data_IF_837482707292
#
_entry.id   IF_837482707292
#
_cell.length_a   1.000
_cell.length_b   1.000
_cell.length_c   1.000
_cell.angle_alpha   90.00
_cell.angle_beta   90.00
_cell.angle_gamma   90.00
#
_symmetry.space_group_name_H-M   'P 1'
#
loop_
_entity.id
_entity.type
_entity.pdbx_description
1 polymer ?
#
# COMPACT_ATOMS: atom_id res chain seq x y z
N UNK A 1 -45.19 58.35 -40.49
CA UNK A 1 -45.16 57.96 -38.78
C UNK A 1 -45.53 55.91 -38.80
N UNK A 2 -44.60 55.30 -38.67
CA UNK A 2 -44.58 54.01 -37.83
C UNK A 2 -43.05 53.14 -37.71
N UNK A 3 -42.43 53.48 -37.03
CA UNK A 3 -41.44 52.53 -36.76
C UNK A 3 -41.53 51.08 -36.02
N UNK A 4 -40.99 50.12 -37.00
CA UNK A 4 -40.88 48.80 -36.62
C UNK A 4 -39.58 48.57 -35.53
N UNK A 5 -39.53 48.66 -34.47
CA UNK A 5 -38.09 47.82 -33.43
C UNK A 5 -38.48 46.77 -33.45
N UNK A 6 -37.11 46.58 -33.60
CA UNK A 6 -36.48 44.92 -33.59
C UNK A 6 -36.20 44.22 -32.03
N UNK A 7 -36.61 43.97 -31.03
CA UNK A 7 -36.22 43.13 -30.12
C UNK A 7 -35.12 42.38 -30.19
N UNK A 8 -33.81 42.63 -29.85
CA UNK A 8 -32.48 41.72 -29.66
C UNK A 8 -32.84 41.10 -28.43
N UNK A 9 -33.26 39.85 -28.15
CA UNK A 9 -33.00 39.55 -26.78
C UNK A 9 -31.51 38.85 -26.54
N UNK A 10 -31.10 39.72 -25.69
CA UNK A 10 -29.40 39.16 -25.13
C UNK A 10 -29.94 37.69 -23.88
N UNK A 11 -29.54 36.75 -24.50
CA UNK A 11 -29.44 35.94 -23.65
C UNK A 11 -28.42 35.90 -22.78
N UNK A 12 -29.02 36.56 -21.07
CA UNK A 12 -27.83 36.37 -20.33
C UNK A 12 -27.40 34.60 -19.80
N UNK A 13 -26.27 34.03 -20.15
CA UNK A 13 -25.37 33.36 -19.54
C UNK A 13 -25.54 33.42 -18.29
N UNK A 14 -26.09 32.68 -17.51
CA UNK A 14 -25.07 33.06 -15.36
C UNK A 14 -24.35 31.91 -15.89
N UNK A 15 -23.03 31.49 -15.18
CA UNK A 15 -22.14 30.68 -15.28
C UNK A 15 -22.49 29.65 -13.82
N UNK A 16 -22.59 28.52 -14.40
CA UNK A 16 -23.05 27.48 -13.74
C UNK A 16 -21.63 27.50 -12.27
N UNK A 17 -21.96 27.32 -11.38
CA UNK A 17 -21.18 27.63 -9.77
C UNK A 17 -20.60 26.47 -10.11
N UNK A 18 -19.99 25.63 -10.16
CA UNK A 18 -18.85 24.27 -9.96
C UNK A 18 -18.81 24.37 -8.45
N UNK A 19 -19.11 23.59 -8.68
CA UNK A 19 -19.73 23.19 -6.74
C UNK A 19 -18.25 22.13 -6.65
N UNK A 20 -17.22 23.24 -6.24
CA UNK A 20 -16.09 22.23 -6.05
C UNK A 20 -16.27 20.88 -5.04
N UNK A 21 -15.66 20.10 -5.35
CA UNK A 21 -15.54 18.64 -4.80
C UNK A 21 -14.98 19.15 -3.36
N UNK A 22 -15.21 18.48 -2.14
CA UNK A 22 -14.91 18.67 -0.61
C UNK A 22 -14.02 18.29 -1.02
N UNK A 23 -12.95 19.10 0.04
CA UNK A 23 -11.50 18.75 -0.15
C UNK A 23 -11.17 17.04 0.75
N UNK A 24 -10.48 16.04 -0.35
CA UNK A 24 -10.10 14.96 0.71
C UNK A 24 -9.17 15.17 2.02
N UNK A 25 -10.01 14.68 2.98
CA UNK A 25 -9.25 14.74 3.91
C UNK A 25 -8.94 13.30 4.65
N UNK A 26 -7.90 13.61 5.56
CA UNK A 26 -7.13 12.29 6.13
C UNK A 26 -6.49 12.32 7.66
N UNK A 27 -6.82 11.14 7.77
CA UNK A 27 -6.22 10.18 9.18
C UNK A 27 -5.43 9.57 9.37
N UNK A 28 -4.78 9.12 10.65
CA UNK A 28 -3.52 8.52 10.49
C UNK A 28 -4.16 6.80 10.95
N UNK A 29 -3.35 5.59 10.49
CA UNK A 29 -3.52 4.71 10.76
C UNK A 29 -2.22 3.80 11.15
N UNK A 30 -2.13 2.81 11.98
CA UNK A 30 -1.39 2.97 12.95
C UNK A 30 -1.16 0.93 12.95
N UNK A 31 -2.54 0.44 12.36
CA UNK A 31 -2.58 -0.88 12.07
C UNK A 31 -3.68 -1.68 11.45
N UNK A 32 -3.91 -2.17 10.95
CA UNK A 32 -4.83 -3.15 10.39
C UNK A 32 -4.81 -4.23 10.84
N UNK A 33 -6.09 -5.02 11.37
CA UNK A 33 -5.36 -6.72 11.58
C UNK A 33 -6.61 -7.16 12.22
N UNK A 34 -6.96 -8.87 11.31
CA UNK A 34 -8.00 -8.96 11.65
C UNK A 34 -8.71 -9.63 13.81
N UNK A 35 -7.32 -9.62 14.35
CA UNK A 35 -7.63 -10.01 15.72
C UNK A 35 -7.94 -8.09 16.21
N UNK A 36 -9.27 -8.35 17.04
CA UNK A 36 -9.62 -7.04 17.63
C UNK A 36 -8.83 -7.09 18.86
N UNK A 37 -8.31 -8.26 19.49
CA UNK A 37 -7.72 -8.10 21.00
C UNK A 37 -6.50 -7.25 20.78
N UNK A 38 -5.53 -7.64 19.18
CA UNK A 38 -4.41 -7.67 18.44
C UNK A 38 -4.70 -5.53 18.26
N UNK A 39 -5.70 -5.64 17.86
CA UNK A 39 -5.78 -3.80 17.79
C UNK A 39 -6.06 -2.83 18.92
N UNK A 40 -7.07 -3.63 19.80
CA UNK A 40 -6.93 -2.93 21.01
C UNK A 40 -5.45 -2.91 22.10
N UNK A 41 -4.85 -4.35 21.76
CA UNK A 41 -3.43 -3.82 22.48
C UNK A 41 -2.65 -2.91 21.26
N UNK A 42 -2.56 -3.38 20.30
CA UNK A 42 -1.86 -2.32 19.86
C UNK A 42 -2.04 -0.74 19.65
N UNK A 43 -3.70 -0.10 19.94
CA UNK A 43 -4.03 1.01 20.07
C UNK A 43 -3.65 1.58 21.45
N UNK A 44 -3.40 0.81 22.57
CA UNK A 44 -2.99 0.80 24.14
C UNK A 44 -1.46 1.31 24.12
N UNK A 45 -0.52 0.16 23.00
CA UNK A 45 0.94 0.97 23.07
C UNK A 45 1.20 1.85 22.54
N UNK A 46 0.29 2.28 21.25
CA UNK A 46 0.57 3.62 20.71
C UNK A 46 0.17 4.79 21.43
N UNK A 47 -0.62 5.26 22.54
CA UNK A 47 -1.67 5.47 23.38
C UNK A 47 -0.54 5.98 24.43
N UNK A 48 0.56 5.05 25.05
CA UNK A 48 1.37 5.05 25.80
C UNK A 48 2.32 5.72 25.23
N UNK A 49 3.02 6.26 23.83
CA UNK A 49 3.97 6.27 23.37
C UNK A 49 3.71 8.44 22.89
N UNK A 50 2.71 8.31 22.36
CA UNK A 50 1.73 9.30 21.78
C UNK A 50 1.28 10.38 23.16
N UNK A 51 0.95 10.16 24.20
CA UNK A 51 0.47 10.50 25.30
C UNK A 51 -1.08 10.56 25.50
N UNK A 52 -1.62 11.42 27.02
CA UNK A 52 -2.83 11.34 26.71
C UNK A 52 -3.60 12.14 25.88
N UNK A 53 -3.03 13.12 25.14
CA UNK A 53 -3.42 13.99 23.98
C UNK A 53 -4.12 13.46 22.70
N UNK A 54 -3.14 12.76 22.68
CA UNK A 54 -3.19 12.16 21.51
C UNK A 54 -4.27 10.64 21.59
N UNK A 55 -4.38 9.97 22.52
CA UNK A 55 -4.67 9.06 23.16
C UNK A 55 -6.43 9.21 22.77
N UNK A 56 -6.58 10.85 23.39
CA UNK A 56 -8.37 11.32 22.76
C UNK A 56 -8.85 10.83 21.82
N UNK A 57 -8.05 10.76 20.84
CA UNK A 57 -8.10 10.41 19.10
C UNK A 57 -8.40 9.21 18.74
N UNK A 58 -7.64 8.42 19.72
CA UNK A 58 -7.38 6.93 18.79
C UNK A 58 -8.46 6.16 18.58
N UNK A 59 -8.95 5.54 18.22
CA UNK A 59 -9.95 4.80 17.94
C UNK A 59 -9.70 3.51 17.15
N UNK A 60 -10.40 2.18 17.89
CA UNK A 60 -10.31 1.05 17.42
C UNK A 60 -11.28 0.87 16.52
N UNK A 61 -11.78 0.91 15.14
CA UNK A 61 -12.22 1.10 13.94
C UNK A 61 -12.59 -0.03 13.06
N UNK A 62 -13.89 -1.02 12.94
CA UNK A 62 -14.35 -1.97 12.10
C UNK A 62 -14.82 -1.21 11.20
N UNK A 63 -13.71 -1.50 10.21
CA UNK A 63 -13.47 -1.45 8.54
C UNK A 63 -13.04 -3.23 7.57
N UNK A 64 -14.18 -2.68 6.30
CA UNK A 64 -14.09 -4.21 5.73
C UNK A 64 -13.50 -5.90 6.07
N UNK A 65 -13.80 -5.80 7.55
CA UNK A 65 -13.75 -7.10 7.87
C UNK A 65 -12.21 -6.98 9.26
N UNK A 66 -11.70 -5.94 8.76
CA UNK A 66 -10.69 -5.88 10.02
C UNK A 66 -10.76 -4.95 11.35
N UNK A 67 -9.84 -4.93 12.21
CA UNK A 67 -10.05 -3.98 13.28
C UNK A 67 -8.85 -3.19 12.82
N UNK A 68 -9.01 -1.37 12.40
CA UNK A 68 -7.98 -0.59 12.46
C UNK A 68 -7.34 -0.22 13.82
N UNK A 69 -6.22 0.52 13.98
CA UNK A 69 -6.05 1.61 15.03
C UNK A 69 -5.95 3.10 14.45
N UNK A 70 -6.93 3.95 14.24
CA UNK A 70 -6.68 5.23 13.60
C UNK A 70 -6.69 6.26 14.78
N UNK A 71 -6.02 7.17 14.04
CA UNK A 71 -6.25 8.47 15.12
C UNK A 71 -6.94 9.52 14.09
N UNK A 72 -7.67 10.14 14.70
CA UNK A 72 -8.59 11.35 13.69
C UNK A 72 -8.11 12.46 13.82
N UNK A 73 -7.62 12.81 12.73
CA UNK A 73 -7.08 14.27 12.63
C UNK A 73 -8.02 15.16 11.23
N UNK A 74 -8.54 14.68 10.65
CA UNK A 74 -9.62 14.99 9.62
C UNK A 74 -8.83 16.38 8.70
N UNK A 75 -7.31 16.29 8.63
CA UNK A 75 -7.01 17.18 7.44
C UNK A 75 -6.38 16.90 6.09
N UNK A 76 -5.96 17.98 5.65
CA UNK A 76 -5.21 17.87 4.49
C UNK A 76 -4.48 16.93 3.97
N UNK A 77 -4.05 16.77 3.17
CA UNK A 77 -3.01 15.54 3.10
C UNK A 77 -1.59 15.86 3.36
N UNK A 78 -1.17 16.59 3.67
CA UNK A 78 -0.12 17.71 4.21
C UNK A 78 0.25 17.81 5.14
N UNK A 79 -0.68 18.22 5.87
CA UNK A 79 -1.03 17.60 7.16
C UNK A 79 -0.70 16.57 7.98
N UNK A 80 -1.81 15.38 7.63
CA UNK A 80 -1.78 14.19 7.99
C UNK A 80 -0.50 13.35 7.53
N UNK A 81 0.07 13.72 6.87
CA UNK A 81 1.76 13.40 6.53
C UNK A 81 2.27 13.71 7.25
N UNK A 82 2.69 14.99 7.44
CA UNK A 82 3.46 15.90 8.99
C UNK A 82 3.08 15.26 10.47
N UNK A 83 2.02 14.64 10.68
CA UNK A 83 1.64 14.01 12.08
C UNK A 83 2.09 12.38 11.79
N UNK A 84 1.52 11.61 10.65
CA UNK A 84 2.42 10.40 10.45
C UNK A 84 3.51 10.11 10.45
N UNK A 85 4.57 11.16 10.14
CA UNK A 85 6.06 10.91 9.78
C UNK A 85 6.33 11.15 11.14
N UNK A 86 5.64 12.20 12.44
CA UNK A 86 6.03 12.43 13.80
C UNK A 86 5.66 11.25 14.54
N UNK A 87 4.59 11.08 14.29
CA UNK A 87 4.24 9.66 15.04
C UNK A 87 5.13 8.31 14.91
N UNK A 88 5.69 8.31 13.35
CA UNK A 88 6.43 7.47 12.91
C UNK A 88 7.93 7.30 14.09
N UNK A 89 8.43 8.76 14.16
CA UNK A 89 9.98 8.83 14.75
C UNK A 89 9.51 8.35 15.92
N UNK A 90 8.58 8.84 16.86
CA UNK A 90 7.98 8.05 18.25
C UNK A 90 8.12 6.64 18.39
N UNK A 91 7.06 6.05 17.12
CA UNK A 91 6.90 4.60 17.23
C UNK A 91 7.87 3.99 16.94
N UNK A 92 8.99 4.44 15.84
CA UNK A 92 10.48 3.70 15.34
C UNK A 92 10.89 3.53 17.11
N UNK A 93 11.38 4.73 17.71
CA UNK A 93 12.03 4.30 18.80
C UNK A 93 11.78 3.31 19.86
N UNK A 94 9.95 2.87 19.58
CA UNK A 94 9.72 1.85 21.01
C UNK A 94 9.27 0.11 19.98
N UNK A 95 10.02 0.18 18.48
CA UNK A 95 9.75 -0.90 17.55
C UNK A 95 8.31 -0.83 17.33
N UNK A 96 7.64 -0.08 17.39
CA UNK A 96 5.98 -0.08 17.16
C UNK A 96 5.66 -0.14 15.40
N UNK A 97 7.04 0.51 14.65
CA UNK A 97 6.82 0.95 13.28
C UNK A 97 6.48 1.86 12.87
N UNK A 98 5.45 1.92 12.03
CA UNK A 98 5.29 3.42 11.49
C UNK A 98 3.91 3.73 11.70
N UNK A 99 3.35 4.53 11.08
CA UNK A 99 2.27 5.75 11.32
C UNK A 99 2.03 5.70 10.15
N UNK A 100 0.73 5.90 8.83
CA UNK A 100 0.27 5.82 7.74
C UNK A 100 -0.60 7.15 7.47
N UNK A 101 -1.25 7.83 6.53
CA UNK A 101 -1.87 8.58 6.14
C UNK A 101 -3.14 7.33 5.78
N UNK A 102 -4.31 7.88 5.97
CA UNK A 102 -5.72 7.33 5.46
C UNK A 102 -6.79 8.00 5.15
N UNK A 103 -7.55 7.93 4.39
CA UNK A 103 -8.26 8.70 3.59
C UNK A 103 -9.08 8.84 4.79
N UNK A 104 -9.73 10.04 5.54
CA UNK A 104 -10.87 9.94 6.43
C UNK A 104 -12.28 9.70 6.16
N UNK A 105 -12.75 8.60 6.95
CA UNK A 105 -14.53 7.71 6.62
C UNK A 105 -14.93 8.03 7.89
N UNK A 106 -16.29 7.83 7.82
CA UNK A 106 -17.46 7.59 8.59
C UNK A 106 -16.90 5.82 9.36
N UNK A 107 -16.06 6.29 10.38
CA UNK A 107 -15.40 4.84 11.27
C UNK A 107 -16.30 4.83 12.21
N UNK A 108 -16.68 3.29 12.16
CA UNK A 108 -17.27 2.57 12.63
C UNK A 108 -16.35 1.82 13.98
N UNK A 109 -16.82 3.13 15.49
CA UNK A 109 -15.77 2.48 16.92
C UNK A 109 -16.59 1.40 17.19
N UNK A 110 -14.97 0.53 17.42
CA UNK A 110 -15.83 -0.63 18.14
C UNK A 110 -15.16 -0.38 19.40
N UNK A 111 -16.69 -0.58 20.44
CA UNK A 111 -16.18 -0.82 21.81
C UNK A 111 -14.92 -1.84 22.21
N UNK A 112 -14.38 -2.12 23.24
CA UNK A 112 -13.56 -2.82 24.37
C UNK A 112 -14.55 -4.02 24.32
N UNK A 113 -14.27 -5.57 24.36
CA UNK A 113 -15.04 -6.64 24.89
C UNK A 113 -15.90 -6.41 26.18
N UNK A 114 -16.88 -6.61 26.01
CA UNK A 114 -17.67 -6.23 27.36
C UNK A 114 -17.24 -7.17 28.53
N UNK A 115 -16.83 -8.38 28.74
CA UNK A 115 -16.17 -9.42 29.13
C UNK A 115 -15.25 -8.28 30.46
N UNK A 116 -14.76 -7.25 29.67
CA UNK A 116 -13.40 -6.51 30.95
C UNK A 116 -13.98 -5.16 31.03
N UNK A 117 -15.79 -4.82 30.86
CA UNK A 117 -16.15 -3.67 31.53
C UNK A 117 -17.17 -3.28 31.68
N UNK A 118 -17.69 -4.48 32.98
CA UNK A 118 -18.95 -4.41 33.62
C UNK A 118 -19.27 -3.35 35.13
N UNK A 119 -19.18 -1.72 34.22
CA UNK A 119 -19.42 -1.04 34.96
C UNK A 119 -19.98 0.19 34.18
N UNK A 120 -21.21 0.74 34.53
CA UNK A 120 -21.84 2.43 34.24
C UNK A 120 -22.60 2.50 32.92
N UNK A 121 -23.39 2.73 32.93
CA UNK A 121 -24.56 2.69 31.81
C UNK A 121 -25.03 4.26 30.50
N UNK A 122 -25.67 4.04 29.93
CA UNK A 122 -26.44 5.07 29.74
C UNK A 122 -26.24 5.98 28.51
N UNK A 123 -26.45 6.65 27.53
CA UNK A 123 -27.45 6.99 26.68
C UNK A 123 -27.21 6.95 25.25
N UNK A 124 -29.02 7.69 24.83
CA UNK A 124 -28.93 7.45 23.39
C UNK A 124 -28.78 7.98 22.46
N UNK A 125 -30.03 8.33 21.14
CA UNK A 125 -29.01 8.46 20.13
C UNK A 125 -29.43 9.38 19.23
N UNK A 126 -28.82 10.02 17.88
CA UNK A 126 -29.55 10.94 17.07
C UNK A 126 -29.49 10.74 15.25
N UNK A 127 -31.03 10.57 15.04
CA UNK A 127 -31.76 10.69 14.46
C UNK A 127 -31.73 9.97 12.52
N UNK A 128 -32.95 10.10 12.26
CA UNK A 128 -33.68 9.56 11.07
C UNK A 128 -33.46 10.51 10.11
N UNK A 129 -33.91 10.19 8.57
CA UNK A 129 -35.30 10.26 7.34
C UNK A 129 -34.80 9.38 6.23
N UNK A 130 -35.45 8.39 5.66
CA UNK A 130 -36.80 8.33 5.29
C UNK A 130 -36.42 8.07 3.83
N UNK A 131 -37.14 6.83 3.22
CA UNK A 131 -36.82 6.46 2.20
C UNK A 131 -37.84 7.05 1.34
N UNK A 132 -37.40 6.95 -0.87
CA UNK A 132 -37.91 5.88 -1.21
C UNK A 132 -38.20 6.41 -2.86
N UNK A 133 -37.61 5.52 -3.42
CA UNK A 133 -38.01 5.17 -5.28
C UNK A 133 -37.12 4.92 -6.32
N UNK A 134 -37.60 3.63 -7.06
CA UNK A 134 -36.58 3.11 -8.45
C UNK A 134 -37.01 3.68 -9.97
N UNK A 135 -35.68 3.98 -10.27
CA UNK A 135 -35.85 4.46 -11.48
C UNK A 135 -34.66 3.31 -12.57
N UNK A 136 -35.34 3.02 -14.00
CA UNK A 136 -34.43 2.66 -14.36
C UNK A 136 -32.98 3.41 -15.00
N UNK A 137 -32.24 2.08 -15.78
CA UNK A 137 -30.30 2.44 -15.33
C UNK A 137 -30.01 3.69 -17.00
N UNK A 138 -29.66 4.47 -16.37
CA UNK A 138 -28.70 5.84 -16.57
C UNK A 138 -27.63 5.56 -17.20
N UNK A 139 -26.10 6.22 -17.77
CA UNK A 139 -24.82 5.76 -18.13
C UNK A 139 -24.40 6.38 -16.85
N UNK A 140 -23.86 5.70 -15.97
CA UNK A 140 -23.18 5.73 -14.38
C UNK A 140 -22.67 7.03 -14.29
N UNK A 141 -22.67 7.81 -13.43
CA UNK A 141 -22.17 9.00 -13.23
C UNK A 141 -20.16 8.84 -12.74
N UNK A 142 -19.80 9.49 -12.98
CA UNK A 142 -18.33 8.69 -12.57
C UNK A 142 -18.16 8.93 -10.98
N UNK A 143 -18.99 9.87 -9.86
CA UNK A 143 -18.71 9.56 -8.79
C UNK A 143 -19.63 8.11 -8.20
N UNK A 144 -20.76 7.65 -8.72
CA UNK A 144 -20.94 6.22 -8.63
C UNK A 144 -20.09 5.25 -9.08
N UNK A 145 -19.31 5.41 -10.18
CA UNK A 145 -18.44 4.67 -10.74
C UNK A 145 -17.36 4.43 -10.15
N UNK A 146 -16.79 5.39 -8.94
CA UNK A 146 -15.69 4.75 -7.92
C UNK A 146 -16.14 4.85 -7.17
N UNK A 147 -17.97 4.79 -6.54
CA UNK A 147 -18.35 4.18 -5.11
C UNK A 147 -18.18 2.77 -5.46
N UNK A 148 -19.17 2.59 -6.74
CA UNK A 148 -18.72 0.78 -7.33
C UNK A 148 -17.75 0.16 -7.09
N UNK A 149 -16.54 0.96 -7.75
CA UNK A 149 -15.23 0.25 -7.59
C UNK A 149 -14.38 -0.21 -6.31
N UNK A 150 -14.88 1.30 -5.75
CA UNK A 150 -14.78 1.30 -4.28
C UNK A 150 -15.03 0.03 -3.53
N UNK A 151 -16.28 -0.22 -3.80
CA UNK A 151 -17.29 -1.63 -3.30
C UNK A 151 -16.73 -2.77 -3.62
N UNK A 152 -16.31 -2.77 -5.08
CA UNK A 152 -15.64 -4.31 -5.53
C UNK A 152 -14.41 -4.53 -4.69
N UNK A 153 -13.40 -3.78 -4.53
CA UNK A 153 -12.08 -3.37 -4.37
C UNK A 153 -12.45 -3.90 -2.76
N UNK A 154 -13.64 -3.28 -1.88
CA UNK A 154 -13.98 -3.68 -0.64
C UNK A 154 -14.28 -5.05 -0.34
N UNK A 155 -14.83 -5.60 -1.61
CA UNK A 155 -15.22 -7.06 -1.39
C UNK A 155 -14.23 -8.02 -1.61
N UNK A 156 -13.27 -7.98 -2.70
CA UNK A 156 -12.09 -8.80 -3.06
C UNK A 156 -11.11 -8.76 -1.97
N UNK A 157 -10.88 -7.70 -1.02
CA UNK A 157 -10.11 -7.46 0.27
C UNK A 157 -10.53 -8.39 1.30
N UNK A 158 -11.97 -8.29 1.25
CA UNK A 158 -13.14 -9.16 2.37
C UNK A 158 -12.52 -10.65 2.30
N UNK A 159 -12.71 -11.37 0.68
CA UNK A 159 -12.66 -12.36 0.23
C UNK A 159 -11.04 -13.06 0.28
N UNK A 160 -9.79 -11.78 0.62
CA UNK A 160 -8.59 -12.14 0.72
C UNK A 160 -8.65 -12.59 2.56
N UNK A 161 -9.09 -11.27 2.77
CA UNK A 161 -9.00 -11.60 4.56
C UNK A 161 -9.31 -12.50 4.71
N UNK A 162 -11.08 -13.56 4.50
CA UNK A 162 -11.31 -14.36 4.94
C UNK A 162 -10.54 -15.66 4.60
N UNK A 163 -10.01 -15.52 3.60
CA UNK A 163 -8.79 -16.76 3.52
C UNK A 163 -8.15 -16.84 4.07
N UNK A 164 -7.24 -15.62 4.05
CA UNK A 164 -6.21 -16.16 4.99
C UNK A 164 -6.51 -16.11 6.45
N UNK A 165 -7.82 -16.30 6.91
CA UNK A 165 -8.28 -16.12 8.38
C UNK A 165 -8.39 -18.40 8.38
N UNK A 166 -9.02 -18.46 7.14
CA UNK A 166 -9.24 -20.40 6.62
C UNK A 166 -7.54 -20.65 6.76
N UNK A 167 -6.74 -20.15 6.31
CA UNK A 167 -5.39 -20.67 6.40
C UNK A 167 -4.63 -21.01 7.92
N UNK A 168 -5.02 -20.22 8.62
CA UNK A 168 -4.79 -19.36 10.06
C UNK A 168 -5.26 -20.75 10.91
N UNK A 169 -7.22 -20.93 10.35
CA UNK A 169 -7.49 -21.80 11.50
C UNK A 169 -7.39 -23.54 10.66
N UNK A 170 -6.84 -23.68 9.51
CA UNK A 170 -6.19 -24.67 9.37
C UNK A 170 -4.61 -24.96 9.57
N UNK A 171 -4.30 -24.19 10.40
CA UNK A 171 -2.98 -24.19 11.05
C UNK A 171 -1.66 -23.79 9.61
N UNK A 172 -2.13 -23.58 8.49
CA UNK A 172 -1.58 -23.33 7.62
C UNK A 172 -0.32 -22.05 7.40
N UNK A 173 -1.06 -21.07 8.10
CA UNK A 173 -0.53 -19.91 8.50
C UNK A 173 -0.26 -19.27 9.91
N UNK A 174 0.98 -19.52 10.50
CA UNK A 174 1.06 -18.83 12.07
C UNK A 174 -0.06 -17.95 12.81
N UNK A 175 -0.94 -17.79 13.43
CA UNK A 175 -2.05 -16.43 14.22
C UNK A 175 -0.68 -14.93 14.26
N UNK A 176 0.32 -15.34 14.46
CA UNK A 176 0.83 -13.84 14.89
C UNK A 176 1.71 -13.57 13.21
N UNK A 177 1.64 -14.23 12.29
CA UNK A 177 2.18 -14.37 11.18
C UNK A 177 1.82 -13.01 10.14
N UNK A 178 2.14 -11.99 9.54
CA UNK A 178 1.95 -10.70 9.58
C UNK A 178 1.63 -10.95 7.79
N UNK A 179 0.61 -10.33 7.10
CA UNK A 179 0.43 -10.67 5.97
C UNK A 179 0.08 -8.85 5.10
N UNK A 180 0.77 -8.84 3.95
CA UNK A 180 0.64 -7.85 3.17
C UNK A 180 0.23 -8.27 1.51
N UNK A 181 -0.58 -7.65 1.28
CA UNK A 181 -1.09 -7.66 -0.49
C UNK A 181 -1.46 -6.58 -1.02
N UNK A 182 -1.31 -6.99 -2.72
CA UNK A 182 -1.29 -5.93 -3.52
C UNK A 182 -1.60 -6.24 -4.76
N UNK A 183 -2.97 -5.99 -5.04
CA UNK A 183 -3.55 -6.88 -6.31
C UNK A 183 -3.66 -5.66 -7.54
N UNK A 184 -3.19 -5.73 -8.27
CA UNK A 184 -2.97 -4.49 -9.02
C UNK A 184 -3.57 -5.42 -10.91
N UNK A 185 -4.44 -4.49 -11.60
CA UNK A 185 -5.03 -4.94 -12.75
C UNK A 185 -4.31 -4.16 -13.67
N UNK A 186 -3.21 -4.51 -14.77
CA UNK A 186 -2.88 -3.73 -15.78
C UNK A 186 -3.90 -3.83 -16.92
N UNK A 187 -5.05 -4.44 -17.14
CA UNK A 187 -5.79 -4.23 -17.97
C UNK A 187 -6.82 -3.03 -18.23
N UNK A 188 -7.13 -2.54 -17.20
CA UNK A 188 -7.94 -1.51 -16.50
C UNK A 188 -7.31 -0.28 -15.72
N UNK A 189 -5.79 -0.93 -15.48
CA UNK A 189 -5.08 0.18 -14.73
C UNK A 189 -5.48 0.59 -13.42
N UNK A 190 -5.83 -0.79 -12.79
CA UNK A 190 -6.96 0.02 -11.37
C UNK A 190 -6.10 -1.05 -10.10
N UNK A 191 -5.97 -0.80 -9.10
CA UNK A 191 -5.34 -1.19 -7.75
C UNK A 191 -7.21 -2.28 -7.30
N UNK A 192 -6.92 -3.40 -7.15
CA UNK A 192 -8.06 -4.29 -6.83
C UNK A 192 -8.00 -4.77 -5.39
N UNK A 193 -6.69 -4.62 -5.08
CA UNK A 193 -6.17 -5.01 -2.90
C UNK A 193 -5.71 -3.86 -2.75
N UNK A 194 -5.60 -3.50 -1.19
CA UNK A 194 -3.96 -3.24 -0.64
C UNK A 194 -4.57 -3.38 0.78
N UNK A 195 -4.07 -4.52 1.45
CA UNK A 195 -3.74 -4.91 2.71
C UNK A 195 -2.56 -4.63 3.42
N UNK A 196 -2.54 -4.00 4.27
CA UNK A 196 -1.13 -3.26 4.41
C UNK A 196 -0.27 -3.18 3.75
N UNK A 197 0.19 -2.68 2.87
CA UNK A 197 1.19 -2.71 1.67
C UNK A 197 2.33 -2.01 2.07
N UNK A 198 2.21 -0.69 3.22
CA UNK A 198 2.96 -0.10 3.86
C UNK A 198 4.04 -0.74 4.82
N UNK A 199 3.47 -1.87 4.91
CA UNK A 199 4.39 -2.97 6.18
C UNK A 199 5.52 -3.39 5.98
N UNK A 200 6.74 -2.94 6.56
CA UNK A 200 7.83 -3.33 5.48
C UNK A 200 7.97 -4.76 6.51
N UNK A 201 8.28 -5.53 5.59
CA UNK A 201 8.05 -7.27 5.38
C UNK A 201 9.70 -7.86 5.44
N UNK A 202 10.33 -8.99 5.99
CA UNK A 202 11.51 -9.30 5.37
C UNK A 202 11.01 -9.97 3.72
N UNK A 203 11.94 -8.80 3.54
CA UNK A 203 12.06 -9.14 1.95
C UNK A 203 12.39 -10.88 1.45
N UNK A 204 13.18 -11.33 2.05
CA UNK A 204 13.97 -12.67 1.56
C UNK A 204 14.45 -12.56 0.03
N UNK A 205 14.36 -13.05 -0.67
CA UNK A 205 14.64 -13.86 -2.18
C UNK A 205 14.03 -12.43 -2.85
N UNK A 206 12.97 -11.95 -3.26
CA UNK A 206 11.99 -10.79 -3.09
C UNK A 206 13.04 -9.34 -3.45
N UNK A 207 14.32 -9.31 -2.63
CA UNK A 207 15.21 -8.15 -2.99
C UNK A 207 16.10 -8.61 -4.36
N UNK A 208 16.21 -9.45 -4.91
CA UNK A 208 17.04 -10.10 -5.74
C UNK A 208 16.39 -8.73 -6.95
N UNK A 209 15.33 -8.74 -7.47
CA UNK A 209 14.81 -7.97 -8.32
C UNK A 209 15.69 -6.30 -8.46
N UNK A 210 14.89 -5.93 -7.09
CA UNK A 210 16.03 -4.63 -6.65
C UNK A 210 17.43 -4.71 -6.34
N UNK A 211 18.20 -5.66 -6.64
CA UNK A 211 19.54 -5.94 -7.17
C UNK A 211 19.69 -6.02 -8.58
N UNK A 212 19.41 -5.87 -9.48
CA UNK A 212 19.00 -6.27 -10.63
C UNK A 212 18.71 -4.73 -11.03
N UNK A 213 18.00 -4.17 -10.68
CA UNK A 213 17.85 -2.48 -10.57
C UNK A 213 18.63 -1.88 -10.66
N UNK A 214 19.34 -1.60 -9.06
CA UNK A 214 20.46 -0.89 -8.96
C UNK A 214 22.30 -1.43 -10.08
N UNK A 215 22.05 -2.50 -10.22
CA UNK A 215 23.03 -3.04 -11.11
C UNK A 215 22.91 -2.13 -12.49
N UNK A 216 22.20 -2.60 -13.21
CA UNK A 216 21.22 -1.93 -14.35
C UNK A 216 21.53 -0.45 -14.17
N UNK A 217 20.65 0.21 -13.28
CA UNK A 217 21.34 2.13 -12.84
C UNK A 217 22.88 2.52 -13.03
N UNK A 218 23.79 1.37 -12.85
CA UNK A 218 25.18 1.70 -12.88
C UNK A 218 25.51 1.18 -14.74
N UNK A 219 24.84 0.41 -15.11
CA UNK A 219 25.36 0.50 -16.33
C UNK A 219 25.13 1.16 -17.00
N UNK A 220 23.34 1.86 -17.08
CA UNK A 220 22.99 2.93 -17.65
C UNK A 220 23.96 4.37 -17.30
N UNK A 221 24.89 4.52 -16.51
CA UNK A 221 26.21 5.17 -15.66
C UNK A 221 27.46 5.12 -16.42
N UNK A 222 27.08 3.97 -17.24
CA UNK A 222 28.43 3.54 -17.65
C UNK A 222 29.65 3.00 -16.74
N UNK A 223 28.89 3.16 -15.05
CA UNK A 223 30.38 2.74 -14.26
C UNK A 223 30.04 1.24 -14.33
N UNK A 224 29.15 0.05 -15.04
CA UNK A 224 29.47 -1.22 -14.80
C UNK A 224 29.30 -1.73 -16.43
N UNK A 225 29.91 -2.54 -16.45
CA UNK A 225 29.81 -3.49 -17.90
C UNK A 225 28.51 -4.49 -17.44
N UNK A 226 27.78 -4.45 -18.99
CA UNK A 226 26.41 -5.85 -18.79
C UNK A 226 27.65 -6.34 -19.90
N UNK A 227 28.46 -7.47 -19.80
CA UNK A 227 28.46 -8.80 -20.48
C UNK A 227 28.08 -10.05 -19.92
N UNK A 228 28.65 -11.08 -20.94
CA UNK A 228 28.23 -12.61 -20.99
C UNK A 228 28.27 -12.73 -19.69
N UNK A 229 29.52 -12.73 -18.65
CA UNK A 229 29.26 -12.57 -16.98
C UNK A 229 28.18 -12.47 -16.24
N UNK A 230 28.11 -11.12 -16.34
CA UNK A 230 27.17 -10.21 -15.71
C UNK A 230 25.68 -10.60 -16.01
N UNK A 231 25.16 -10.89 -17.17
CA UNK A 231 24.28 -11.41 -17.86
C UNK A 231 23.96 -12.69 -17.31
N UNK A 232 25.05 -14.00 -17.16
CA UNK A 232 24.95 -15.28 -16.22
C UNK A 232 24.66 -15.19 -14.64
N UNK A 233 24.98 -14.48 -13.99
CA UNK A 233 24.63 -13.77 -12.60
C UNK A 233 23.39 -13.36 -12.39
N UNK A 234 22.86 -12.22 -13.50
CA UNK A 234 21.89 -11.71 -12.86
C UNK A 234 20.88 -13.12 -13.43
N UNK A 235 21.42 -13.79 -14.50
CA UNK A 235 19.71 -15.08 -14.68
C UNK A 235 19.71 -16.04 -13.58
N UNK A 236 21.20 -16.42 -13.11
CA UNK A 236 21.26 -17.14 -11.97
C UNK A 236 20.49 -16.48 -10.59
N UNK A 237 20.85 -15.50 -10.53
CA UNK A 237 20.05 -14.90 -9.18
C UNK A 237 18.56 -14.64 -8.99
N UNK A 238 17.79 -14.35 -10.67
CA UNK A 238 16.71 -13.88 -11.04
C UNK A 238 16.05 -15.49 -10.91
N UNK A 239 16.04 -16.35 -12.31
CA UNK A 239 15.70 -17.51 -12.28
C UNK A 239 15.99 -18.34 -11.14
N UNK A 240 17.33 -18.86 -10.96
CA UNK A 240 17.03 -20.08 -9.69
C UNK A 240 16.97 -19.40 -8.20
N UNK A 241 17.11 -17.94 -8.10
CA UNK A 241 17.22 -17.49 -6.53
C UNK A 241 18.93 -17.31 -5.96
N UNK A 242 19.42 -17.89 -6.77
CA UNK A 242 20.63 -18.64 -6.58
C UNK A 242 21.76 -17.34 -5.37
N UNK A 243 22.01 -17.47 -4.16
CA UNK A 243 22.39 -16.55 -3.42
C UNK A 243 23.76 -16.07 -3.31
N UNK A 244 24.53 -17.02 -3.76
CA UNK A 244 25.94 -16.35 -4.36
C UNK A 244 26.20 -15.56 -5.37
N UNK A 245 25.21 -15.75 -6.72
CA UNK A 245 25.13 -14.49 -7.80
C UNK A 245 24.47 -13.40 -6.87
N UNK A 246 23.80 -13.63 -5.92
CA UNK A 246 23.54 -12.12 -5.64
C UNK A 246 24.33 -11.60 -4.76
N UNK A 247 25.03 -12.18 -4.19
CA UNK A 247 26.27 -11.52 -2.75
C UNK A 247 27.03 -11.18 -4.32
N UNK A 248 27.26 -11.78 -5.62
CA UNK A 248 28.49 -11.37 -6.06
C UNK A 248 27.81 -10.05 -6.89
N UNK A 249 26.19 -9.75 -7.05
CA UNK A 249 25.87 -8.64 -8.25
C UNK A 249 26.12 -7.57 -6.95
N UNK A 250 25.75 -7.77 -5.55
CA UNK A 250 26.17 -6.69 -4.63
C UNK A 250 27.85 -6.68 -4.26
N UNK A 251 28.20 -7.75 -4.01
CA UNK A 251 30.34 -6.80 -4.55
C UNK A 251 30.22 -6.40 -5.39
N UNK A 252 29.60 -6.67 -6.67
CA UNK A 252 30.25 -5.38 -7.82
C UNK A 252 29.29 -3.93 -7.27
N UNK A 253 28.19 -3.75 -6.99
CA UNK A 253 27.16 -2.71 -6.60
C UNK A 253 28.52 -1.61 -5.23
N UNK A 254 29.34 -2.83 -5.05
CA UNK A 254 30.18 -1.89 -3.58
C UNK A 254 29.46 -2.63 -2.21
N UNK A 255 28.76 -2.99 -2.46
CA UNK A 255 27.89 -3.94 -1.48
C UNK A 255 27.28 -3.41 -0.51
N UNK A 256 26.31 -3.73 0.48
CA UNK A 256 24.48 -4.07 1.04
C UNK A 256 24.86 -2.38 1.14
N UNK A 257 25.43 -1.53 2.33
CA UNK A 257 25.24 0.01 1.78
C UNK A 257 25.23 0.54 1.20
N UNK A 258 26.46 0.30 -0.16
CA UNK A 258 26.77 0.89 -1.65
C UNK A 258 25.18 0.64 -2.23
N UNK A 259 24.41 -0.62 -2.11
CA UNK A 259 23.14 -0.79 -2.62
C UNK A 259 21.93 0.18 -2.14
N UNK A 260 22.16 0.16 -0.64
CA UNK A 260 20.86 0.57 -0.13
C UNK A 260 21.31 2.63 -0.47
N UNK A 261 22.41 2.27 -0.66
CA UNK A 261 22.68 4.38 -0.36
C UNK A 261 22.23 4.32 -1.87
N UNK A 262 22.66 3.76 -3.24
CA UNK A 262 21.92 3.99 -4.30
C UNK A 262 20.74 4.06 -4.98
N UNK A 263 19.95 3.07 -4.29
CA UNK A 263 18.50 2.65 -4.22
C UNK A 263 17.48 4.06 -3.23
N UNK A 264 18.06 4.76 -2.43
CA UNK A 264 17.45 5.73 -1.65
C UNK A 264 17.78 7.14 -2.28
N UNK A 265 19.08 7.46 -2.72
CA UNK A 265 19.36 8.24 -3.27
C UNK A 265 18.43 8.78 -4.93
N UNK A 266 18.54 7.53 -5.44
CA UNK A 266 17.72 7.43 -6.92
C UNK A 266 16.30 7.04 -6.81
N UNK A 267 16.14 6.30 -6.04
CA UNK A 267 14.52 5.76 -6.41
C UNK A 267 13.67 5.87 -4.84
N UNK A 268 14.37 6.87 -3.95
CA UNK A 268 13.76 6.82 -2.15
C UNK A 268 12.28 7.27 -2.90
N UNK A 269 11.54 7.99 -3.87
CA UNK A 269 10.25 7.82 -3.71
C UNK A 269 9.26 6.83 -4.21
N UNK A 270 9.94 6.10 -5.08
CA UNK A 270 9.21 4.67 -5.65
C UNK A 270 9.82 3.76 -4.33
N UNK A 271 11.06 3.55 -3.86
CA UNK A 271 11.37 2.56 -2.58
C UNK A 271 11.53 2.98 -1.41
N UNK A 272 10.08 3.56 -0.99
CA UNK A 272 10.49 4.69 0.25
C UNK A 272 10.73 3.39 1.52
N UNK A 273 10.34 1.98 1.42
CA UNK A 273 10.24 1.17 2.52
C UNK A 273 11.86 0.19 2.74
N UNK A 274 12.31 -0.02 1.18
CA UNK A 274 13.42 -0.66 1.60
C UNK A 274 14.42 -0.48 1.86
N UNK A 275 15.32 -1.56 2.67
CA UNK A 275 16.10 -1.48 3.31
C UNK A 275 16.95 -2.76 3.02
N UNK A 276 18.31 -2.34 2.19
CA UNK A 276 19.50 -3.68 2.39
C UNK A 276 20.57 -3.19 3.56
N UNK A 277 20.46 -4.48 3.95
CA UNK A 277 21.37 -4.04 5.54
C UNK A 277 22.23 -5.51 5.46
N UNK A 278 22.40 -6.71 4.24
CA UNK A 278 23.33 -7.61 4.45
C UNK A 278 23.35 -8.24 3.56
N UNK A 279 24.13 -9.03 2.83
CA UNK A 279 24.20 -10.06 2.25
C UNK A 279 23.32 -11.24 2.37
N UNK A 280 23.42 -11.94 1.22
CA UNK A 280 22.35 -13.15 1.29
C UNK A 280 23.23 -14.31 1.56
N UNK A 281 22.84 -14.92 3.44
CA UNK A 281 23.33 -15.77 3.80
C UNK A 281 23.40 -16.97 2.87
N UNK A 282 24.30 -18.58 3.46
CA UNK A 282 24.15 -19.48 2.49
C UNK A 282 22.75 -20.06 3.00
N UNK A 283 22.66 -20.08 4.41
CA UNK A 283 21.66 -20.81 5.24
C UNK A 283 20.00 -20.07 4.74
N UNK A 284 19.94 -18.76 3.75
CA UNK A 284 18.94 -18.21 3.55
C UNK A 284 18.40 -17.48 4.91
N UNK A 285 18.57 -17.54 6.38
CA UNK A 285 18.03 -17.13 7.45
C UNK A 285 18.61 -15.69 7.69
N UNK A 286 18.79 -14.64 6.86
CA UNK A 286 19.25 -13.47 7.45
C UNK A 286 18.09 -12.52 6.58
N UNK A 287 17.17 -11.80 7.35
CA UNK A 287 15.85 -11.35 7.09
C UNK A 287 16.02 -10.23 7.03
N UNK A 288 17.17 -9.06 7.83
CA UNK A 288 17.42 -7.39 7.92
C UNK A 288 16.90 -6.92 6.91
N UNK A 289 17.42 -7.47 5.35
CA UNK A 289 16.67 -6.78 4.58
C UNK A 289 15.07 -6.72 4.29
N UNK A 290 14.49 -5.43 4.08
CA UNK A 290 13.32 -5.46 4.04
C UNK A 290 12.51 -4.75 2.90
N UNK A 291 11.14 -4.89 2.74
CA UNK A 291 10.46 -3.90 1.72
C UNK A 291 8.96 -3.97 1.94
N UNK A 292 8.53 -3.17 1.99
CA UNK A 292 6.78 -3.29 1.97
C UNK A 292 5.89 -3.78 0.31
N UNK A 293 4.73 -4.15 0.28
CA UNK A 293 4.28 -5.04 -0.74
C UNK A 293 3.97 -3.55 -1.86
N UNK A 294 3.85 -2.07 -1.02
CA UNK A 294 3.60 -1.10 -1.78
C UNK A 294 4.97 -0.32 -2.67
N UNK A 295 6.14 -0.88 -2.05
CA UNK A 295 7.54 -1.01 -2.75
C UNK A 295 7.63 -1.91 -3.93
N UNK A 296 7.13 -2.63 -4.07
CA UNK A 296 7.11 -4.02 -5.32
C UNK A 296 5.78 -3.50 -6.17
N UNK A 297 4.87 -3.25 -5.64
CA UNK A 297 4.03 -2.21 -6.65
C UNK A 297 4.49 -1.63 -7.67
N UNK A 298 5.45 -0.39 -6.89
CA UNK A 298 5.35 0.63 -7.68
C UNK A 298 6.43 0.05 -8.10
N UNK A 299 7.71 -0.66 -7.89
CA UNK A 299 8.48 -1.32 -8.91
C UNK A 299 8.22 -1.75 -10.03
N UNK A 300 7.35 -2.52 -9.54
CA UNK A 300 6.94 -3.50 -10.98
C UNK A 300 6.11 -2.68 -11.79
N UNK A 301 5.31 -1.93 -11.51
CA UNK A 301 4.62 -0.90 -12.08
C UNK A 301 5.31 0.00 -13.05
N UNK A 302 6.43 0.36 -12.31
CA UNK A 302 7.43 1.48 -13.37
C UNK A 302 8.63 0.68 -14.47
N UNK A 303 8.68 -0.87 -13.65
CA UNK A 303 9.58 -1.66 -14.85
C UNK A 303 8.60 -1.90 -15.64
N UNK A 304 7.19 -2.56 -15.57
CA UNK A 304 6.15 -2.54 -16.92
C UNK A 304 5.78 -1.47 -17.64
N UNK A 305 5.73 -0.28 -17.08
CA UNK A 305 5.77 1.22 -18.13
C UNK A 305 7.47 1.04 -18.83
N UNK A 306 8.63 0.51 -18.50
CA UNK A 306 9.70 0.81 -18.80
C UNK A 306 10.09 2.24 -18.47
N UNK A 307 9.67 2.52 -17.15
CA UNK A 307 10.14 3.71 -16.49
C UNK A 307 11.80 3.67 -16.09
N UNK A 308 12.19 2.43 -15.64
CA UNK A 308 13.45 2.02 -14.79
C UNK A 308 14.78 1.83 -15.83
N UNK A 309 15.86 2.23 -15.62
CA UNK A 309 17.17 1.18 -16.23
C UNK A 309 17.15 -0.01 -16.26
N UNK A 310 17.45 -0.24 -17.43
CA UNK A 310 17.37 -1.84 -17.54
C UNK A 310 15.62 -2.53 -17.58
N UNK A 311 14.63 -1.92 -17.83
CA UNK A 311 13.48 -2.05 -17.52
C UNK A 311 12.99 -3.57 -18.56
N UNK A 312 13.70 -3.53 -20.10
CA UNK A 312 13.26 -4.55 -20.87
C UNK A 312 14.07 -6.13 -20.00
N UNK A 313 15.46 -6.14 -20.05
CA UNK A 313 16.17 -6.93 -19.25
C UNK A 313 16.15 -7.34 -18.20
N UNK A 314 15.30 -6.86 -17.61
CA UNK A 314 14.69 -6.85 -15.82
C UNK A 314 13.57 -7.30 -15.95
N UNK A 315 12.71 -7.75 -16.77
CA UNK A 315 11.77 -7.92 -17.17
C UNK A 315 11.96 -9.37 -18.12
N UNK A 316 12.70 -9.58 -19.05
CA UNK A 316 13.41 -10.59 -19.85
C UNK A 316 13.86 -11.74 -18.40
N UNK A 317 14.84 -11.21 -17.84
CA UNK A 317 15.49 -12.12 -16.32
C UNK A 317 14.01 -12.80 -15.67
N UNK A 318 13.39 -12.40 -15.43
CA UNK A 318 12.28 -12.55 -14.73
C UNK A 318 10.89 -12.92 -15.57
N UNK A 319 11.30 -13.41 -16.65
CA UNK A 319 9.55 -14.44 -17.42
C UNK A 319 10.92 -15.66 -18.16
N UNK A 320 12.01 -15.60 -17.36
CA UNK A 320 12.62 -17.19 -17.83
C UNK A 320 11.82 -18.32 -17.44
N UNK A 321 11.95 -18.84 -17.59
CA UNK A 321 11.06 -20.54 -17.11
C UNK A 321 11.61 -20.83 -16.03
N UNK A 322 10.85 -21.27 -14.91
CA UNK A 322 10.75 -21.71 -13.90
C UNK A 322 9.96 -22.82 -13.53
N UNK A 323 10.30 -24.22 -13.00
CA UNK A 323 8.85 -25.10 -12.66
C UNK A 323 7.70 -24.66 -11.81
N UNK A 324 7.96 -23.89 -10.75
CA UNK A 324 7.24 -22.88 -10.24
C UNK A 324 6.21 -21.86 -10.81
N UNK A 325 6.53 -21.73 -11.76
CA UNK A 325 5.74 -20.42 -12.21
C UNK A 325 4.13 -20.42 -12.12
N UNK A 326 3.38 -19.80 -11.55
CA UNK A 326 1.70 -20.18 -11.71
C UNK A 326 1.42 -19.16 -12.84
N UNK A 327 0.68 -20.04 -14.06
CA UNK A 327 0.00 -19.08 -15.44
C UNK A 327 -1.26 -19.73 -15.34
N UNK A 328 -1.90 -18.99 -15.98
CA UNK A 328 -3.45 -19.13 -16.22
C UNK A 328 -3.35 -18.40 -17.34
N UNK A 329 -3.68 -18.90 -18.58
CA UNK A 329 -4.58 -17.99 -19.66
C UNK A 329 -3.75 -17.13 -20.64
N UNK A 330 -2.34 -16.92 -19.71
CA UNK A 330 -1.29 -15.81 -20.67
C UNK A 330 -0.16 -16.38 -21.31
N UNK A 331 0.45 -16.13 -22.31
CA UNK A 331 1.14 -16.36 -23.80
C UNK A 331 2.54 -16.09 -23.06
N UNK A 332 3.43 -16.42 -23.21
CA UNK A 332 4.83 -16.37 -22.59
C UNK A 332 5.50 -15.73 -23.79
N UNK A 333 6.00 -14.25 -23.41
CA UNK A 333 6.91 -13.58 -24.38
C UNK A 333 8.00 -14.04 -24.97
#
# INVERSE_FOLDING_TARGET
>A
MRFFAAALALALSTPAATRAAAPALYDVSYLWHVDRAAAFARRDAVAKILGPTAAKHLLVVSADGACGVVYLRDADRARAAKVAASHTRLLKRHRLGKAWIVGTRDWAEIAPNPAAVRAVAAATPIHKRRAFRIARPSKIAPAELETARSAEQRRLEGLVAAHVRLLRREGRLSPDERTAWSVYDFTTGQTLVEINTDLELQAASLIKPLLALAYMSRVSEGKLVYDARSRLELERMIQHSDNAAADWTMRRLGGPAAVQSLLRRRYGALLTGVEIKEYIPADGRTYRNKASARDYSRFLLALWRDELPGSEEIKRLMSLPKRDRIKTGAPLP
#
